data_IF_655129381277
#
_entry.id   IF_655129381277
#
_cell.length_a   1.000
_cell.length_b   1.000
_cell.length_c   1.000
_cell.angle_alpha   90.00
_cell.angle_beta   90.00
_cell.angle_gamma   90.00
#
_symmetry.space_group_name_H-M   'P 1'
#
loop_
_entity.id
_entity.type
_entity.pdbx_description
1 polymer ?
#
# COMPACT_ATOMS: atom_id res chain seq x y z
N UNK A 1 14.07 16.75 11.98
CA UNK A 1 13.52 15.04 10.99
C UNK A 1 14.55 14.06 11.02
N UNK A 2 14.01 13.17 11.05
CA UNK A 2 14.70 11.96 11.29
C UNK A 2 15.08 11.21 9.97
N UNK A 3 16.38 11.41 9.46
CA UNK A 3 16.98 10.79 8.63
C UNK A 3 16.27 9.21 8.39
N UNK A 4 15.47 8.74 7.68
CA UNK A 4 15.36 7.37 7.66
C UNK A 4 16.48 6.58 7.07
N UNK A 5 17.32 5.56 7.83
CA UNK A 5 18.16 5.01 7.58
C UNK A 5 18.03 4.07 6.37
N UNK A 6 19.26 4.00 5.29
CA UNK A 6 18.79 2.62 4.04
C UNK A 6 18.68 1.52 4.39
N UNK A 7 18.70 0.87 5.46
CA UNK A 7 18.55 -0.18 6.18
C UNK A 7 16.65 -0.22 7.02
N UNK A 8 16.11 0.84 7.45
CA UNK A 8 15.22 0.74 7.28
C UNK A 8 14.60 1.29 6.12
N UNK A 9 14.84 1.93 5.46
CA UNK A 9 14.11 2.12 4.27
C UNK A 9 13.88 0.85 3.35
N UNK A 10 14.94 -0.12 3.30
CA UNK A 10 15.31 -1.09 2.71
C UNK A 10 14.20 -2.12 3.53
N UNK A 11 13.77 -2.26 4.39
CA UNK A 11 13.14 -3.34 5.56
C UNK A 11 11.40 -3.08 5.26
N UNK A 12 11.27 -1.48 5.05
CA UNK A 12 9.92 -1.22 5.16
C UNK A 12 9.55 -1.29 3.81
N UNK A 13 10.40 -1.11 2.80
CA UNK A 13 10.15 -1.54 1.18
C UNK A 13 9.76 -2.73 0.95
N UNK A 14 10.64 -3.96 1.53
CA UNK A 14 10.21 -5.31 1.56
C UNK A 14 8.83 -5.39 2.29
N UNK A 15 8.82 -5.29 3.59
CA UNK A 15 7.56 -5.23 4.36
C UNK A 15 6.46 -4.66 3.63
N UNK A 16 6.52 -3.69 2.98
CA UNK A 16 5.37 -3.29 2.06
C UNK A 16 4.90 -3.50 0.95
N UNK A 17 6.21 -4.12 0.04
CA UNK A 17 5.64 -4.46 -1.06
C UNK A 17 5.30 -6.04 -0.85
N UNK A 18 6.10 -6.56 0.14
CA UNK A 18 5.60 -7.93 0.66
C UNK A 18 4.22 -8.32 1.30
N UNK A 19 3.72 -7.33 1.72
CA UNK A 19 2.05 -7.14 2.71
C UNK A 19 1.00 -6.90 1.18
N UNK A 20 1.61 -6.26 0.10
CA UNK A 20 0.83 -5.89 -1.05
C UNK A 20 0.72 -6.57 -1.70
N UNK A 21 1.76 -7.71 -2.13
CA UNK A 21 1.28 -8.40 -2.77
C UNK A 21 0.85 -9.94 -2.37
N UNK A 22 1.33 -10.13 -1.03
CA UNK A 22 0.12 -11.12 -0.56
C UNK A 22 -1.14 -10.64 0.00
N UNK A 23 -1.75 -9.57 0.01
CA UNK A 23 -3.15 -9.35 0.19
C UNK A 23 -3.84 -9.08 -1.37
N UNK A 24 -3.08 -8.75 -2.38
CA UNK A 24 -3.63 -8.70 -3.60
C UNK A 24 -4.12 -10.43 -4.21
N UNK A 25 -2.89 -10.87 -3.44
CA UNK A 25 -3.00 -11.94 -4.08
C UNK A 25 -4.64 -13.30 -3.53
N UNK A 26 -4.32 -12.52 -2.13
CA UNK A 26 -5.73 -13.25 -1.35
C UNK A 26 -7.29 -12.36 -1.59
N UNK A 27 -6.87 -11.36 -2.24
CA UNK A 27 -8.33 -10.60 -2.95
C UNK A 27 -8.57 -11.09 -4.03
N UNK A 28 -7.65 -11.58 -4.78
CA UNK A 28 -7.57 -11.98 -6.44
C UNK A 28 -8.07 -12.73 -6.27
N UNK A 29 -7.70 -14.05 -5.27
CA UNK A 29 -8.74 -15.17 -5.43
C UNK A 29 -10.17 -15.08 -4.57
N UNK A 30 -10.28 -14.20 -4.07
CA UNK A 30 -11.89 -13.97 -3.07
C UNK A 30 -12.63 -13.23 -4.60
N UNK A 31 -12.20 -12.26 -5.17
CA UNK A 31 -12.91 -11.91 -6.64
C UNK A 31 -13.06 -12.95 -7.36
N UNK A 32 -12.00 -13.59 -7.89
CA UNK A 32 -12.79 -15.02 -9.02
C UNK A 32 -13.35 -15.32 -8.21
N UNK A 33 -13.48 -16.29 -7.00
CA UNK A 33 -15.15 -17.20 -6.02
C UNK A 33 -15.94 -16.77 -6.00
N UNK A 34 -16.21 -15.26 -6.25
CA UNK A 34 -17.48 -14.34 -5.27
C UNK A 34 -17.90 -13.59 -6.37
N UNK A 35 -17.31 -12.82 -7.58
CA UNK A 35 -17.58 -12.72 -8.34
C UNK A 35 -18.66 -11.12 -8.27
N UNK A 36 -17.97 -10.56 -7.10
CA UNK A 36 -18.39 -9.58 -6.72
C UNK A 36 -17.97 -8.20 -7.39
N UNK A 37 -19.18 -7.20 -8.04
CA UNK A 37 -18.78 -5.87 -8.72
C UNK A 37 -18.72 -4.98 -8.07
N UNK A 38 -17.44 -4.27 -8.39
CA UNK A 38 -17.23 -2.96 -7.80
C UNK A 38 -16.04 -3.32 -6.83
N UNK A 39 -15.55 -4.58 -6.10
CA UNK A 39 -15.08 -5.10 -4.98
C UNK A 39 -13.61 -4.61 -5.11
N UNK A 40 -12.75 -4.22 -6.22
CA UNK A 40 -11.65 -3.82 -6.34
C UNK A 40 -11.54 -2.46 -5.60
N UNK A 41 -12.43 -1.57 -5.78
CA UNK A 41 -12.24 -0.58 -5.11
C UNK A 41 -12.08 -0.50 -3.76
N UNK A 42 -12.97 -1.02 -2.80
CA UNK A 42 -12.68 -1.31 -1.39
C UNK A 42 -11.59 -2.03 -1.01
N UNK A 43 -11.06 -3.13 -1.93
CA UNK A 43 -9.69 -3.79 -1.36
C UNK A 43 -9.02 -3.08 -1.39
N UNK A 44 -8.40 -2.40 -2.67
CA UNK A 44 -6.97 -1.29 -3.06
C UNK A 44 -6.93 -0.25 -1.54
N UNK A 45 -7.90 0.05 -1.62
CA UNK A 45 -8.23 1.62 -0.23
C UNK A 45 -8.02 0.61 1.16
N UNK A 46 -8.53 -0.49 1.15
CA UNK A 46 -8.05 -1.58 2.20
C UNK A 46 -6.69 -2.10 2.58
N UNK A 47 -6.15 -2.27 1.59
CA UNK A 47 -4.84 -3.03 1.28
C UNK A 47 -3.68 -1.69 1.59
N UNK A 48 -4.28 -0.65 0.67
CA UNK A 48 -3.45 0.92 1.09
C UNK A 48 -3.03 1.00 2.16
N UNK A 49 -4.31 1.25 3.51
CA UNK A 49 -4.18 1.63 4.66
C UNK A 49 -3.65 0.44 5.37
N UNK A 50 -3.24 -1.11 4.83
CA UNK A 50 -2.71 -2.03 5.80
C UNK A 50 -0.97 -1.93 5.30
N UNK A 51 -0.41 -1.48 4.15
CA UNK A 51 0.47 -1.33 3.48
C UNK A 51 1.41 -0.25 4.41
N UNK A 52 0.65 0.97 4.16
CA UNK A 52 1.13 2.53 5.07
C UNK A 52 1.18 1.70 6.73
N UNK A 53 0.53 1.29 7.25
CA UNK A 53 0.75 1.07 9.16
C UNK A 53 1.77 -0.19 8.84
N UNK A 54 1.88 -1.17 8.16
CA UNK A 54 3.05 -2.17 7.56
C UNK A 54 4.00 -1.39 7.59
N UNK A 55 4.52 -0.27 6.51
CA UNK A 55 5.37 0.52 6.52
C UNK A 55 5.69 1.24 7.51
N UNK A 56 4.99 1.55 7.85
CA UNK A 56 4.91 3.07 9.87
C UNK A 56 5.81 1.90 10.27
N UNK A 57 5.32 0.81 10.69
CA UNK A 57 5.98 0.05 12.30
C UNK A 57 6.93 -0.32 11.68
N UNK A 58 7.59 -1.10 10.86
CA UNK A 58 8.33 -1.64 10.27
C UNK A 58 10.08 -0.58 10.05
N UNK A 59 9.78 0.29 10.10
CA UNK A 59 10.27 1.72 9.87
C UNK A 59 10.72 2.46 11.05
N UNK A 60 10.43 1.68 12.31
CA UNK A 60 10.56 2.22 13.67
C UNK A 60 9.44 3.84 14.09
N UNK A 61 7.95 3.83 13.27
CA UNK A 61 7.78 4.64 13.46
C UNK A 61 8.02 6.36 12.78
N UNK A 62 8.92 6.38 12.00
CA UNK A 62 9.67 7.40 11.32
C UNK A 62 8.39 7.96 10.16
N UNK A 63 8.51 9.30 9.71
CA UNK A 63 8.25 9.81 8.82
C UNK A 63 8.85 10.57 7.85
N UNK A 64 9.01 10.26 7.03
CA UNK A 64 9.95 10.81 5.54
C UNK A 64 9.18 10.44 4.53
N UNK A 65 9.93 11.96 3.13
CA UNK A 65 9.63 11.85 1.69
C UNK A 65 9.85 10.34 1.65
N UNK A 66 10.93 10.14 1.55
CA UNK A 66 10.75 8.08 0.76
C UNK A 66 10.46 7.46 1.25
N UNK A 67 9.66 7.35 2.46
CA UNK A 67 8.50 6.54 3.11
C UNK A 67 7.32 6.55 2.29
N UNK A 68 7.57 7.96 2.67
CA UNK A 68 5.73 8.24 1.27
C UNK A 68 6.24 7.24 -0.30
N UNK A 69 7.07 7.30 -0.47
CA UNK A 69 7.25 6.82 -2.18
C UNK A 69 7.39 4.71 -2.22
N UNK A 70 7.95 4.45 -0.54
CA UNK A 70 8.07 3.26 -0.23
C UNK A 70 6.37 2.99 -0.06
N UNK A 71 5.56 3.25 0.71
CA UNK A 71 3.99 3.14 0.63
C UNK A 71 3.28 3.61 -0.56
N UNK A 72 3.76 4.20 -1.47
CA UNK A 72 2.92 4.66 -2.36
C UNK A 72 3.42 3.37 -3.73
N UNK A 73 4.27 3.37 -3.58
CA UNK A 73 4.49 1.98 -4.44
C UNK A 73 4.35 0.56 -4.44
N UNK A 74 4.46 0.86 -3.12
CA UNK A 74 3.55 -0.60 -2.40
C UNK A 74 2.61 -0.77 -2.54
N UNK A 75 1.54 -0.09 -2.91
CA UNK A 75 -0.28 0.32 -3.68
C UNK A 75 -0.03 0.02 -4.36
N UNK A 76 1.02 0.56 -5.44
CA UNK A 76 1.07 0.39 -6.84
C UNK A 76 0.87 -0.89 -7.36
N UNK A 77 1.85 -1.62 -6.45
CA UNK A 77 2.48 -3.28 -6.98
C UNK A 77 1.47 -3.96 -6.52
N UNK A 78 0.79 -3.88 -5.06
CA UNK A 78 -0.94 -4.14 -4.73
C UNK A 78 -1.73 -4.23 -6.33
N UNK A 79 -1.85 -3.36 -6.85
CA UNK A 79 -2.90 -3.05 -7.92
C UNK A 79 -2.60 -3.50 -8.93
N UNK A 80 -1.16 -3.25 -9.35
CA UNK A 80 -0.76 -4.34 -10.37
C UNK A 80 -1.26 -5.67 -10.46
N UNK A 81 -0.67 -6.38 -9.06
CA UNK A 81 -1.04 -7.53 -8.96
C UNK A 81 -2.40 -7.86 -9.42
N UNK A 82 -3.10 -6.99 -8.38
CA UNK A 82 -4.74 -7.00 -8.79
C UNK A 82 -5.47 -7.23 -10.08
N UNK A 83 -4.92 -6.13 -10.90
CA UNK A 83 -5.27 -6.42 -12.35
C UNK A 83 -5.32 -7.08 -12.80
N UNK A 84 -4.33 -8.23 -12.34
CA UNK A 84 -4.13 -9.78 -13.71
C UNK A 84 -5.70 -10.92 -13.30
N UNK A 85 -6.40 -10.09 -11.77
CA UNK A 85 -7.71 -10.83 -11.76
C UNK A 85 -8.44 -10.28 -12.61
N UNK A 86 -8.94 -9.04 -13.22
CA UNK A 86 -9.75 -8.69 -14.06
C UNK A 86 -10.42 -7.52 -13.54
N UNK A 87 -9.86 -6.86 -12.67
CA UNK A 87 -10.94 -5.26 -12.78
C UNK A 87 -10.24 -3.93 -12.25
N UNK A 88 -9.82 -3.30 -13.77
CA UNK A 88 -9.44 -2.38 -14.20
C UNK A 88 -10.20 -1.11 -13.24
N UNK A 89 -11.23 -1.19 -12.95
CA UNK A 89 -12.08 -0.39 -12.09
C UNK A 89 -11.35 -0.12 -10.71
N UNK A 90 -10.82 -0.44 -10.13
CA UNK A 90 -9.87 -0.89 -9.08
C UNK A 90 -8.97 0.73 -8.86
N UNK A 91 -8.72 1.38 -10.45
CA UNK A 91 -8.18 2.79 -10.74
C UNK A 91 -8.64 3.33 -9.20
N UNK A 92 -9.50 3.51 -9.10
CA UNK A 92 -10.40 4.50 -8.05
C UNK A 92 -9.47 4.39 -6.80
N UNK A 93 -9.66 2.82 -6.41
CA UNK A 93 -9.47 2.14 -5.22
C UNK A 93 -7.33 2.24 -5.22
N UNK A 94 -6.66 2.67 -6.18
CA UNK A 94 -5.31 2.89 -6.05
C UNK A 94 -5.00 4.14 -5.67
N UNK A 95 -5.86 5.56 -6.12
CA UNK A 95 -5.76 6.26 -5.72
C UNK A 95 -6.33 6.41 -4.15
N UNK A 96 -7.10 6.29 -3.90
CA UNK A 96 -7.72 6.20 -2.46
C UNK A 96 -6.69 5.46 -1.42
N UNK A 97 -6.69 3.93 -1.73
CA UNK A 97 -5.19 3.30 -0.84
C UNK A 97 -3.88 4.17 -0.65
N UNK A 98 -3.58 4.60 -2.24
CA UNK A 98 -2.19 5.19 -2.18
C UNK A 98 -2.53 6.38 -1.48
N UNK A 99 -3.54 7.48 -1.04
CA UNK A 99 -3.74 8.47 -0.18
C UNK A 99 -3.47 8.02 1.29
N UNK A 100 -4.17 7.07 1.88
CA UNK A 100 -4.28 6.14 3.19
C UNK A 100 -2.96 5.82 3.44
N UNK A 101 -2.37 5.30 2.37
CA UNK A 101 -0.89 4.43 3.00
C UNK A 101 0.23 5.52 2.94
N UNK A 102 0.11 6.72 2.29
CA UNK A 102 1.06 8.40 2.59
C UNK A 102 0.47 8.69 3.44
N UNK A 103 -0.55 8.96 3.77
CA UNK A 103 -1.13 9.50 5.07
C UNK A 103 -0.74 9.42 6.31
N UNK A 104 -0.23 7.29 6.29
CA UNK A 104 0.18 7.24 7.87
C UNK A 104 1.60 7.66 8.06
N UNK A 105 2.58 7.58 7.26
CA UNK A 105 3.94 8.33 6.66
C UNK A 105 4.36 9.36 6.81
N UNK A 106 3.72 10.67 6.63
CA UNK A 106 3.71 11.54 6.05
C UNK A 106 4.34 12.48 7.17
N UNK A 107 5.49 13.13 6.88
CA UNK A 107 5.92 13.94 8.04
C UNK A 107 4.96 15.16 8.51
N UNK A 108 4.90 15.95 10.17
CA UNK A 108 3.77 16.73 10.03
C UNK A 108 4.22 17.79 8.94
N UNK A 109 3.56 18.60 8.86
CA UNK A 109 3.57 19.97 8.16
C UNK A 109 4.08 20.99 9.33
N UNK A 110 5.22 21.49 9.57
CA UNK A 110 5.46 22.66 9.80
C UNK A 110 6.78 22.27 10.80
N UNK A 111 7.95 21.83 10.38
CA UNK A 111 9.27 21.36 10.77
C UNK A 111 10.06 21.04 9.42
#
# INVERSE_FOLDING_TARGET
>A
MFQTSSGELGKAALAGVGTAVGLSLLAGAIVVFFQIPFFGIIIVGAIGWAVGEVVYRASGYKQSKSLQWVAGLSVLSSFLVLTIFGDFTAILGLIIGTYYAIQRVKPPRGV
#
